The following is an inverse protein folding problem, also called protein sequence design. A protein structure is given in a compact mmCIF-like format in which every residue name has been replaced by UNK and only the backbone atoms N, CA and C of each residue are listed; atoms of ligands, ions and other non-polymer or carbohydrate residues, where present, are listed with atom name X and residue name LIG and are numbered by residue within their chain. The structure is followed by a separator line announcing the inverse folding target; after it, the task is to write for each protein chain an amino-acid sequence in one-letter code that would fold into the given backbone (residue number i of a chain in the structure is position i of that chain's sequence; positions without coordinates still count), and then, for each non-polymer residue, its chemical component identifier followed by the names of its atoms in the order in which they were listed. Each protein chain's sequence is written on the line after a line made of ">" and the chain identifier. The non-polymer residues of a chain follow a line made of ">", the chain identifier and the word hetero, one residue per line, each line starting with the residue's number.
data_IF_936228044678
#
_entry.id   IF_936228044678
#
_cell.length_a   1.000
_cell.length_b   1.000
_cell.length_c   1.000
_cell.angle_alpha   90.00
_cell.angle_beta   90.00
_cell.angle_gamma   90.00
#
_symmetry.space_group_name_H-M   'P 1'
#
loop_
_entity.id
_entity.type
_entity.pdbx_description
1 polymer ?
#
# COMPACT_ATOMS: atom_id res chain seq x y z
N UNK A 1 -28.39 16.38 0.67
CA UNK A 1 -27.48 15.53 0.51
C UNK A 1 -26.09 15.79 0.59
N UNK A 2 -25.17 15.92 1.27
CA UNK A 2 -23.52 16.65 1.24
C UNK A 2 -22.75 16.41 -0.19
N UNK A 3 -22.29 16.97 -0.66
CA UNK A 3 -21.60 16.86 -1.82
C UNK A 3 -20.21 16.31 -0.90
N UNK A 4 -19.62 15.00 -1.19
CA UNK A 4 -18.51 15.05 -1.18
C UNK A 4 -17.52 15.53 -0.78
N UNK A 5 -16.66 16.29 -0.42
CA UNK A 5 -15.57 16.65 -0.44
C UNK A 5 -14.59 16.14 -1.45
N UNK A 6 -14.04 16.91 -2.49
CA UNK A 6 -12.83 16.38 -3.45
C UNK A 6 -11.72 16.16 -2.52
N UNK A 7 -11.84 14.75 -2.27
CA UNK A 7 -10.51 13.51 -1.57
C UNK A 7 -9.22 14.09 -2.25
N UNK A 8 -8.18 14.77 -1.69
CA UNK A 8 -6.65 15.02 -1.94
C UNK A 8 -5.90 13.78 -2.15
N UNK A 9 -5.31 13.90 -3.31
CA UNK A 9 -4.14 13.31 -3.44
C UNK A 9 -3.08 13.00 -2.50
N UNK A 10 -2.68 11.82 -1.99
CA UNK A 10 -1.51 11.84 -1.22
C UNK A 10 -0.13 11.88 -1.98
N UNK A 11 0.33 13.12 -1.61
CA UNK A 11 1.54 13.14 -3.03
C UNK A 11 3.28 13.41 -1.85
N UNK A 12 4.22 12.66 -2.54
CA UNK A 12 5.34 12.42 -1.85
C UNK A 12 5.57 11.14 -1.09
N UNK A 13 6.71 11.08 -0.69
CA UNK A 13 7.64 10.00 -0.11
C UNK A 13 6.91 9.66 1.79
N UNK A 14 6.22 8.08 1.43
CA UNK A 14 5.76 7.69 2.76
C UNK A 14 7.07 7.01 3.59
N UNK A 15 7.42 7.97 4.47
CA UNK A 15 8.37 7.18 5.66
C UNK A 15 7.68 5.98 6.47
N UNK A 16 8.29 4.83 6.86
CA UNK A 16 7.83 3.38 7.27
C UNK A 16 9.16 2.90 8.28
N UNK A 17 9.21 3.50 9.43
CA UNK A 17 9.65 2.87 10.47
C UNK A 17 9.14 1.42 11.12
N UNK A 18 10.45 0.39 10.87
CA UNK A 18 9.61 -0.68 11.54
C UNK A 18 11.19 -1.14 12.55
N UNK A 19 10.63 -1.45 13.65
CA UNK A 19 11.36 -1.59 14.90
C UNK A 19 11.78 -3.57 14.86
N UNK A 20 13.26 -3.27 14.31
CA UNK A 20 13.70 -4.91 14.27
C UNK A 20 14.01 -5.43 12.67
N UNK A 21 14.88 -6.23 12.54
CA UNK A 21 14.94 -6.60 10.89
C UNK A 21 14.86 -8.22 11.38
N UNK A 22 13.40 -8.32 10.92
CA UNK A 22 13.05 -9.92 11.25
C UNK A 22 12.46 -10.71 10.04
N UNK A 23 11.86 -11.99 10.07
CA UNK A 23 11.47 -12.62 8.35
C UNK A 23 10.34 -11.43 7.91
N UNK A 24 9.11 -10.76 8.94
CA UNK A 24 8.29 -9.58 8.37
C UNK A 24 8.63 -8.74 7.94
N UNK A 25 9.95 -8.13 8.15
CA UNK A 25 10.59 -6.68 8.12
C UNK A 25 11.33 -7.10 6.38
N UNK A 26 11.80 -7.90 6.32
CA UNK A 26 12.58 -8.08 5.27
C UNK A 26 11.92 -8.21 4.20
N UNK A 27 10.70 -9.49 4.30
CA UNK A 27 9.60 -9.75 3.64
C UNK A 27 8.81 -8.59 3.15
N UNK A 28 8.64 -8.10 3.65
CA UNK A 28 7.76 -6.45 3.74
C UNK A 28 8.79 -5.92 2.68
N UNK A 29 9.88 -5.22 2.69
CA UNK A 29 10.96 -4.39 1.85
C UNK A 29 10.66 -5.26 0.71
N UNK A 30 11.31 -6.60 1.07
CA UNK A 30 11.71 -7.06 -0.57
C UNK A 30 10.19 -7.49 -1.28
N UNK A 31 8.64 -7.56 -0.71
CA UNK A 31 7.75 -7.56 -1.60
C UNK A 31 7.57 -6.23 -2.09
N UNK A 32 7.81 -4.68 -1.64
CA UNK A 32 7.58 -3.76 -1.79
C UNK A 32 8.38 -3.41 -2.70
N UNK A 33 10.13 -3.90 -2.99
CA UNK A 33 11.09 -3.19 -4.11
C UNK A 33 10.30 -3.80 -5.21
N UNK A 34 10.15 -5.02 -5.16
CA UNK A 34 9.87 -6.41 -6.28
C UNK A 34 8.93 -5.39 -7.41
N UNK A 35 7.33 -5.11 -6.06
CA UNK A 35 6.84 -4.66 -6.83
C UNK A 35 6.57 -3.48 -7.68
N UNK A 36 7.91 -2.05 -7.02
CA UNK A 36 8.03 -1.15 -7.89
C UNK A 36 8.93 -1.42 -8.82
N UNK A 37 9.49 -2.36 -8.91
CA UNK A 37 10.34 -2.80 -9.91
C UNK A 37 9.40 -3.65 -11.02
N UNK A 38 7.88 -3.78 -10.97
CA UNK A 38 7.23 -5.06 -12.36
C UNK A 38 7.39 -6.15 -11.74
N UNK A 39 8.17 -6.40 -10.89
CA UNK A 39 8.79 -8.23 -11.04
C UNK A 39 7.12 -8.74 -10.36
N UNK A 40 6.43 -8.78 -10.05
CA UNK A 40 5.19 -8.99 -9.14
C UNK A 40 4.27 -8.39 -8.40
N UNK A 41 2.76 -9.00 -8.39
CA UNK A 41 2.21 -7.94 -7.98
C UNK A 41 1.50 -8.27 -6.25
N UNK A 42 0.80 -7.00 -5.83
CA UNK A 42 0.40 -6.92 -4.50
C UNK A 42 -0.31 -8.25 -3.82
N UNK A 43 -0.18 -9.12 -4.10
CA UNK A 43 -1.36 -10.58 -3.93
C UNK A 43 -1.44 -10.48 -2.62
N UNK A 44 -2.59 -10.60 -1.92
CA UNK A 44 -3.09 -10.46 -0.55
C UNK A 44 -3.20 -8.88 0.19
N UNK A 45 -2.82 -8.25 -0.52
CA UNK A 45 -2.99 -6.59 0.18
C UNK A 45 -4.46 -6.52 -0.20
N UNK A 46 -5.16 -6.02 0.90
CA UNK A 46 -6.84 -5.55 0.59
C UNK A 46 -6.76 -3.97 0.84
N UNK A 47 -5.91 -3.39 0.61
CA UNK A 47 -5.69 -1.72 0.65
C UNK A 47 -5.21 -1.35 -1.14
N UNK A 48 -5.03 -2.73 -1.76
CA UNK A 48 -4.59 -2.51 -3.19
C UNK A 48 -5.14 -2.93 -4.04
N UNK A 49 -5.93 -4.19 -3.88
CA UNK A 49 -6.63 -5.48 -4.22
C UNK A 49 -7.86 -5.79 -4.30
N UNK A 50 -8.27 -5.08 -3.02
CA UNK A 50 -9.91 -5.24 -2.43
C UNK A 50 -10.45 -4.38 -2.53
N UNK A 51 -11.97 -4.61 -2.70
CA UNK A 51 -13.16 -4.09 -4.05
C UNK A 51 -14.24 -3.64 -2.54
N UNK A 52 -14.72 -2.09 -2.77
CA UNK A 52 -15.54 -2.25 -1.91
C UNK A 52 -16.91 -1.65 -3.06
N UNK A 53 -18.10 -2.07 -2.35
CA UNK A 53 -19.21 -1.87 -3.10
C UNK A 53 -19.67 -0.05 -2.17
N UNK A 54 -19.57 0.81 -3.53
CA UNK A 54 -20.20 2.20 -2.91
C UNK A 54 -21.60 2.12 -2.85
N UNK A 55 -22.44 0.88 -3.74
CA UNK A 55 -23.99 1.32 -3.77
C UNK A 55 -24.43 -0.36 -4.44
#
# INVERSE_FOLDING_TARGET
>A
MNRPDKIQSADGKLGVLMPGMGAVATTFIAGVEAIKAGLGSPIGSLTQMGTIRLG
#
